data_IF_905519029365
#
_entry.id   IF_905519029365
#
_cell.length_a   1.000
_cell.length_b   1.000
_cell.length_c   1.000
_cell.angle_alpha   90.00
_cell.angle_beta   90.00
_cell.angle_gamma   90.00
#
_symmetry.space_group_name_H-M   'P 1'
#
loop_
_entity.id
_entity.type
_entity.pdbx_description
1 polymer ?
#
# COMPACT_ATOMS: atom_id res chain seq x y z
N UNK A 1 5.00 -4.36 -12.26
CA UNK A 1 3.50 -3.62 -12.39
C UNK A 1 3.48 -3.03 -11.20
N UNK A 2 2.55 -1.99 -11.72
CA UNK A 2 1.96 -1.27 -10.07
C UNK A 2 -0.10 -1.47 -10.14
N UNK A 3 -0.58 -1.43 -9.76
CA UNK A 3 -2.13 -1.26 -9.66
C UNK A 3 -2.50 -0.37 -8.81
N UNK A 4 -3.40 -0.02 -8.76
CA UNK A 4 -4.47 0.31 -7.94
C UNK A 4 -5.83 0.32 -7.86
N UNK A 5 -6.39 0.01 -6.76
CA UNK A 5 -7.83 -0.52 -6.21
C UNK A 5 -8.75 0.47 -5.37
N UNK A 6 -9.38 1.25 -5.78
CA UNK A 6 -10.34 1.90 -4.85
C UNK A 6 -11.79 1.06 -4.45
N UNK A 7 -12.19 1.21 -3.31
CA UNK A 7 -13.18 0.19 -2.98
C UNK A 7 -13.69 0.92 -1.78
N UNK A 8 -15.24 1.05 -1.09
CA UNK A 8 -16.05 1.32 -0.25
C UNK A 8 -15.63 0.25 1.17
N UNK A 9 -15.26 1.04 1.63
CA UNK A 9 -15.12 0.11 3.32
C UNK A 9 -15.55 0.62 4.23
N UNK A 10 -16.63 -0.02 4.90
CA UNK A 10 -17.60 0.56 6.37
C UNK A 10 -18.40 1.94 5.64
N UNK A 11 -17.39 3.27 6.07
CA UNK A 11 -17.95 4.17 6.27
C UNK A 11 -17.02 5.48 4.65
N UNK A 12 -16.01 4.92 4.50
CA UNK A 12 -15.13 5.48 3.58
C UNK A 12 -14.42 4.49 2.36
N UNK A 13 -14.05 5.82 1.69
CA UNK A 13 -13.30 5.40 0.28
C UNK A 13 -12.01 4.87 0.67
N UNK A 14 -11.46 3.54 0.29
CA UNK A 14 -9.69 3.43 0.28
C UNK A 14 -9.28 2.94 -0.53
N UNK A 15 -8.29 3.82 -0.68
CA UNK A 15 -7.17 3.30 -2.21
C UNK A 15 -6.39 2.18 -1.97
N UNK A 16 -5.89 0.94 -2.25
CA UNK A 16 -4.59 -0.05 -1.95
C UNK A 16 -4.05 0.11 -3.25
N UNK A 17 -2.85 0.66 -3.26
CA UNK A 17 -1.50 0.82 -4.01
C UNK A 17 -0.45 -0.31 -4.18
N UNK A 18 -0.49 -1.50 -5.29
CA UNK A 18 0.26 -2.53 -5.25
C UNK A 18 1.00 -2.33 -6.04
N UNK A 19 2.26 -3.61 -5.85
CA UNK A 19 3.23 -3.31 -6.70
C UNK A 19 4.03 -4.95 -6.45
N UNK A 20 4.00 -5.31 -7.82
CA UNK A 20 4.06 -6.76 -7.95
C UNK A 20 5.07 -6.68 -8.96
N UNK A 21 6.83 -6.88 -8.08
CA UNK A 21 8.17 -6.85 -9.11
C UNK A 21 9.01 -7.95 -8.27
N UNK A 22 9.70 -8.61 -9.31
CA UNK A 22 10.04 -9.56 -9.19
C UNK A 22 10.08 -11.03 -7.84
N UNK A 23 8.72 -11.54 -8.37
CA UNK A 23 7.54 -12.30 -7.65
C UNK A 23 7.52 -11.90 -6.39
N UNK A 24 7.56 -10.87 -5.68
CA UNK A 24 7.01 -10.26 -4.65
C UNK A 24 6.30 -9.06 -5.03
N UNK A 25 4.98 -9.35 -4.13
CA UNK A 25 3.77 -8.33 -3.44
C UNK A 25 4.09 -7.14 -2.73
N UNK A 26 4.35 -5.86 -2.90
CA UNK A 26 4.13 -4.71 -1.87
C UNK A 26 3.09 -4.00 -1.83
N UNK A 27 2.21 -3.43 -0.60
CA UNK A 27 1.21 -2.55 -1.03
C UNK A 27 0.97 -1.53 0.19
N UNK A 28 0.21 -0.62 -0.53
CA UNK A 28 -0.08 0.53 0.91
C UNK A 28 -1.31 1.13 1.18
N UNK A 29 -2.06 1.04 1.73
CA UNK A 29 -3.32 1.21 2.00
C UNK A 29 -3.54 3.02 2.27
N UNK A 30 -4.70 3.49 1.96
CA UNK A 30 -4.82 4.83 2.00
C UNK A 30 -6.64 5.32 2.27
N UNK A 31 -6.49 6.16 2.89
CA UNK A 31 -8.11 6.44 3.10
C UNK A 31 -8.49 8.18 2.02
N UNK A 32 -9.37 8.18 1.69
CA UNK A 32 -9.89 9.16 0.82
C UNK A 32 -10.87 9.73 1.16
N UNK A 33 -11.53 9.00 2.44
CA UNK A 33 -12.72 9.77 2.67
C UNK A 33 -14.19 9.48 1.96
N UNK A 34 -14.66 10.74 1.31
CA UNK A 34 -16.00 10.33 0.22
C UNK A 34 -15.18 9.46 -0.81
N UNK A 35 -16.67 9.23 -2.04
CA UNK A 35 -16.19 9.09 -3.26
C UNK A 35 -15.44 9.99 -3.92
N UNK A 36 -14.25 9.45 -4.38
CA UNK A 36 -13.59 10.32 -5.25
C UNK A 36 -14.06 10.29 -6.83
N UNK A 37 -14.57 11.44 -7.24
CA UNK A 37 -13.75 11.41 -8.60
C UNK A 37 -13.20 11.12 -9.23
N UNK A 38 -12.69 10.56 -10.30
CA UNK A 38 -12.25 10.54 -11.40
C UNK A 38 -10.85 12.05 -11.53
N UNK A 39 -11.14 13.44 -11.18
CA UNK A 39 -10.22 14.20 -11.29
C UNK A 39 -9.59 14.55 -9.88
N UNK A 40 -10.49 14.26 -8.98
CA UNK A 40 -9.21 14.32 -7.50
C UNK A 40 -8.79 13.25 -6.98
N UNK A 41 -9.31 11.92 -7.47
CA UNK A 41 -7.81 11.11 -7.32
C UNK A 41 -6.87 10.72 -8.57
N UNK A 42 -7.08 11.59 -9.60
CA UNK A 42 -5.77 11.82 -10.40
C UNK A 42 -5.25 13.16 -9.50
N UNK A 43 -5.62 13.70 -9.04
CA UNK A 43 -4.88 14.66 -8.24
C UNK A 43 -4.40 14.63 -6.64
N UNK A 44 -4.70 14.01 -6.32
CA UNK A 44 -4.37 13.42 -4.88
C UNK A 44 -3.08 12.01 -5.43
N UNK A 45 -2.90 12.01 -7.03
CA UNK A 45 -2.20 10.69 -6.91
C UNK A 45 -0.67 11.59 -7.45
N UNK A 46 -0.87 12.50 -8.28
CA UNK A 46 -0.18 13.50 -8.85
C UNK A 46 0.82 13.96 -7.28
N UNK A 47 0.14 14.48 -6.64
CA UNK A 47 0.68 14.73 -5.26
C UNK A 47 1.35 14.14 -4.34
N UNK A 48 0.24 12.69 -4.36
CA UNK A 48 1.27 12.06 -3.28
C UNK A 48 1.30 10.57 -3.78
N UNK A 49 1.66 10.31 -4.62
CA UNK A 49 1.65 9.19 -6.05
C UNK A 49 3.23 9.11 -5.09
N UNK A 50 4.46 9.13 -5.31
CA UNK A 50 5.83 8.50 -4.63
C UNK A 50 5.64 8.79 -3.32
N UNK A 51 5.02 9.35 -2.59
CA UNK A 51 5.39 9.06 -1.10
C UNK A 51 4.92 7.80 -0.87
N UNK A 52 3.41 7.73 -1.91
CA UNK A 52 2.93 6.08 -1.80
C UNK A 52 3.52 4.98 -2.22
N UNK A 53 3.88 4.83 -3.02
CA UNK A 53 5.00 3.74 -3.71
C UNK A 53 6.52 3.58 -2.64
N UNK A 54 7.24 4.62 -1.99
CA UNK A 54 8.13 4.42 -1.35
C UNK A 54 7.48 3.42 0.18
N UNK A 55 6.19 4.54 0.58
CA UNK A 55 5.52 3.35 1.73
C UNK A 55 5.25 2.36 1.19
N UNK A 56 4.58 1.79 0.49
CA UNK A 56 4.58 0.18 0.04
C UNK A 56 5.86 -0.45 0.18
N UNK A 57 7.03 0.43 -0.63
CA UNK A 57 8.64 -0.72 -0.55
C UNK A 57 8.71 -0.69 0.70
N UNK A 58 8.94 0.46 2.01
CA UNK A 58 9.04 0.52 3.02
C UNK A 58 8.34 -1.06 4.27
N UNK A 59 7.17 -0.46 4.23
CA UNK A 59 6.25 -2.09 4.70
C UNK A 59 6.34 -3.18 4.50
N UNK A 60 7.00 -3.61 2.92
CA UNK A 60 7.42 -5.07 2.87
C UNK A 60 9.08 -4.75 3.52
N UNK A 61 9.80 -4.26 3.29
CA UNK A 61 11.50 -4.28 4.31
C UNK A 61 10.39 -4.27 5.93
N UNK A 62 10.18 -4.12 6.51
CA UNK A 62 9.40 -4.16 7.85
C UNK A 62 8.82 -4.83 7.77
N UNK A 63 8.02 -6.10 7.32
CA UNK A 63 7.40 -7.00 6.92
C UNK A 63 8.49 -8.49 6.96
N UNK A 64 9.58 -8.00 6.17
CA UNK A 64 10.39 -9.10 5.69
C UNK A 64 11.64 -9.45 7.30
N UNK A 65 11.87 -7.99 7.46
CA UNK A 65 12.63 -7.80 8.72
C UNK A 65 11.48 -8.72 10.07
N UNK A 66 10.08 -8.28 10.62
CA UNK A 66 9.37 -9.10 11.78
C UNK A 66 9.42 -10.56 10.84
N UNK A 67 9.38 -10.92 9.85
CA UNK A 67 9.40 -12.45 9.95
C UNK A 67 10.68 -12.85 10.14
N UNK A 68 11.90 -12.71 9.64
CA UNK A 68 13.23 -12.86 10.26
C UNK A 68 13.19 -13.21 11.80
N UNK A 69 13.01 -11.85 12.44
CA UNK A 69 12.67 -11.99 13.68
C UNK A 69 11.98 -12.87 14.79
N UNK A 70 10.68 -13.09 13.83
CA UNK A 70 9.95 -14.42 14.72
C UNK A 70 10.19 -15.89 14.34
N UNK A 71 11.16 -15.81 13.52
CA UNK A 71 11.74 -17.31 13.14
C UNK A 71 13.11 -17.65 13.90
N UNK A 72 13.78 -16.62 14.00
CA UNK A 72 14.91 -16.54 15.41
C UNK A 72 14.16 -16.91 16.31
N UNK A 73 12.89 -16.48 17.42
CA UNK A 73 12.58 -16.43 18.71
C UNK A 73 12.07 -18.18 18.66
N UNK A 74 11.70 -18.36 16.87
CA UNK A 74 10.79 -20.09 17.22
C UNK A 74 12.19 -21.57 17.71
N UNK A 75 13.37 -20.71 16.83
CA UNK A 75 14.12 -22.20 17.05
C UNK A 75 15.08 -21.96 18.06
N UNK A 76 14.84 -21.09 19.08
CA UNK A 76 15.88 -21.03 20.63
C UNK A 76 14.25 -21.69 21.16
#
# INVERSE_FOLDING_TARGET
MVSLSVYFEGSFWVGVLEIVRDGGLRATRFVLGSEPTDAELYEFLMRHGTALLERAREEHRREVLRRKRAERRRGR
#
